data_IF_108055412991
#
_entry.id   IF_108055412991
#
_cell.length_a   1.000
_cell.length_b   1.000
_cell.length_c   1.000
_cell.angle_alpha   90.00
_cell.angle_beta   90.00
_cell.angle_gamma   90.00
#
_symmetry.space_group_name_H-M   'P 1'
#
loop_
_entity.id
_entity.type
_entity.pdbx_description
1 polymer ?
#
# COMPACT_ATOMS: atom_id res chain seq x y z
N UNK A 1 24.75 3.57 33.22
CA UNK A 1 24.56 2.60 32.22
C UNK A 1 24.47 2.77 31.12
N UNK A 2 24.21 1.79 29.97
CA UNK A 2 24.01 1.46 28.96
C UNK A 2 22.22 2.05 28.95
N UNK A 3 21.91 1.49 29.46
CA UNK A 3 20.07 1.59 29.73
C UNK A 3 19.80 3.34 29.76
N UNK A 4 20.40 4.00 30.66
CA UNK A 4 20.46 5.65 31.20
C UNK A 4 20.88 6.29 30.01
N UNK A 5 21.93 6.33 29.28
CA UNK A 5 22.43 6.69 27.80
C UNK A 5 21.20 6.45 26.83
N UNK A 6 20.59 5.24 26.95
CA UNK A 6 19.33 4.77 25.71
C UNK A 6 17.95 5.76 26.14
N UNK A 7 18.11 5.48 27.55
CA UNK A 7 16.66 6.45 27.87
C UNK A 7 16.87 8.13 27.79
N UNK A 8 18.27 8.65 27.85
CA UNK A 8 18.23 10.21 27.55
C UNK A 8 18.64 10.30 26.01
N UNK A 9 18.63 9.10 25.73
CA UNK A 9 18.93 9.52 23.49
C UNK A 9 17.13 9.46 23.00
N UNK A 10 16.36 8.84 23.85
CA UNK A 10 14.74 8.49 23.83
C UNK A 10 14.10 9.98 24.62
N UNK A 11 14.38 10.59 25.59
CA UNK A 11 14.23 11.77 25.73
C UNK A 11 14.31 12.86 24.99
N UNK A 12 15.58 12.63 24.67
CA UNK A 12 16.22 14.48 23.57
C UNK A 12 14.99 13.84 22.40
N UNK A 13 14.99 12.75 21.47
CA UNK A 13 14.32 12.61 20.55
C UNK A 13 12.86 12.67 20.86
N UNK A 14 11.97 12.57 21.69
CA UNK A 14 10.68 13.19 22.01
C UNK A 14 10.62 14.47 21.81
N UNK A 15 11.86 15.31 22.80
CA UNK A 15 11.58 16.83 23.27
C UNK A 15 11.98 17.44 21.76
N UNK A 16 12.76 16.50 21.21
CA UNK A 16 12.80 17.36 19.94
C UNK A 16 11.50 16.85 18.77
N UNK A 17 10.93 16.21 18.70
CA UNK A 17 9.84 15.83 18.16
C UNK A 17 8.21 16.68 18.56
N UNK A 18 8.76 17.65 20.08
CA UNK A 18 7.38 18.11 20.45
C UNK A 18 7.72 19.57 20.16
N UNK A 19 9.07 20.00 19.87
CA UNK A 19 9.57 21.08 19.24
C UNK A 19 9.18 21.46 17.64
N UNK A 20 9.55 20.42 17.07
CA UNK A 20 8.86 20.17 15.78
C UNK A 20 7.55 20.49 15.58
N UNK A 21 6.72 19.78 16.28
CA UNK A 21 5.28 19.93 15.79
C UNK A 21 4.83 20.79 16.89
N UNK A 22 5.64 21.91 17.41
CA UNK A 22 4.94 23.36 17.52
C UNK A 22 5.90 24.26 16.89
N UNK A 23 6.57 23.79 15.95
CA UNK A 23 7.16 25.02 14.63
C UNK A 23 5.98 25.02 13.54
N UNK A 24 5.00 26.41 13.26
CA UNK A 24 4.69 26.90 12.11
C UNK A 24 5.19 26.01 10.85
N UNK A 25 4.40 25.30 10.26
CA UNK A 25 4.73 24.74 8.69
C UNK A 25 5.06 26.23 7.76
N UNK A 26 5.90 26.13 7.26
CA UNK A 26 6.12 27.48 6.18
C UNK A 26 4.73 27.50 5.12
N UNK A 27 4.49 28.51 4.22
CA UNK A 27 4.20 28.67 2.92
C UNK A 27 4.50 27.84 1.76
N UNK A 28 5.61 27.38 2.05
CA UNK A 28 6.03 26.68 0.87
C UNK A 28 5.79 25.38 0.67
N UNK A 29 4.72 24.97 1.95
CA UNK A 29 4.40 23.53 2.50
C UNK A 29 3.12 23.28 1.22
N UNK A 30 2.77 24.23 -0.06
CA UNK A 30 1.46 23.98 -0.63
C UNK A 30 2.35 23.13 -1.85
N UNK A 31 1.64 21.81 -2.09
CA UNK A 31 2.22 21.64 -4.04
C UNK A 31 1.12 21.72 -4.43
N UNK A 32 1.83 22.42 -5.88
CA UNK A 32 0.95 22.73 -7.29
C UNK A 32 1.09 21.36 -7.68
N UNK A 33 -0.56 20.57 -7.86
CA UNK A 33 -0.47 19.46 -8.45
C UNK A 33 -1.37 19.40 -9.97
N UNK A 34 -1.38 20.52 -9.94
CA UNK A 34 -1.89 20.84 -11.71
C UNK A 34 -1.08 21.29 -12.40
N UNK A 35 0.33 21.09 -12.59
CA UNK A 35 1.00 21.26 -13.91
C UNK A 35 0.46 20.33 -14.95
N UNK A 36 0.13 20.62 -15.76
CA UNK A 36 -0.32 19.66 -16.88
C UNK A 36 1.04 19.33 -17.88
N UNK A 37 1.77 20.62 -17.42
CA UNK A 37 2.81 20.21 -18.82
C UNK A 37 4.14 19.53 -18.62
N UNK A 38 4.25 18.89 -17.23
CA UNK A 38 5.34 17.96 -17.01
C UNK A 38 5.22 16.37 -17.70
N UNK A 39 6.41 16.27 -18.89
CA UNK A 39 6.24 15.11 -19.93
C UNK A 39 6.25 13.97 -18.58
N UNK A 40 5.23 13.01 -18.97
CA UNK A 40 5.31 11.82 -18.59
C UNK A 40 6.17 10.85 -18.57
N UNK A 41 6.59 10.61 -17.07
CA UNK A 41 8.17 9.84 -16.70
C UNK A 41 8.21 8.39 -17.80
N UNK A 42 9.33 8.30 -18.21
CA UNK A 42 9.47 6.77 -18.50
C UNK A 42 9.59 5.70 -17.56
N UNK A 43 8.62 4.76 -17.63
CA UNK A 43 8.58 3.39 -16.97
C UNK A 43 9.27 2.58 -17.07
N UNK A 44 10.31 2.40 -16.60
CA UNK A 44 11.43 0.87 -16.26
C UNK A 44 10.46 -0.16 -15.72
N UNK A 45 10.44 -1.35 -16.59
CA UNK A 45 10.20 -2.60 -15.95
C UNK A 45 11.40 -3.38 -15.78
N UNK A 46 11.63 -3.66 -14.08
CA UNK A 46 12.74 -4.63 -13.61
C UNK A 46 12.29 -6.11 -14.05
N UNK A 47 11.19 -6.92 -14.50
CA UNK A 47 11.10 -8.01 -14.99
C UNK A 47 10.85 -7.96 -16.58
N UNK A 48 10.88 -8.27 -17.51
CA UNK A 48 10.78 -8.81 -18.71
C UNK A 48 9.85 -9.42 -18.90
N UNK A 49 8.82 -8.93 -19.52
CA UNK A 49 7.43 -9.43 -19.65
C UNK A 49 7.54 -10.86 -20.35
N UNK A 50 8.36 -11.64 -21.02
CA UNK A 50 8.68 -13.08 -21.26
C UNK A 50 8.97 -14.10 -19.73
N UNK A 51 9.61 -13.48 -18.79
CA UNK A 51 9.96 -14.15 -17.49
C UNK A 51 8.88 -13.57 -17.11
N UNK A 52 8.09 -12.82 -16.82
CA UNK A 52 7.23 -12.62 -16.06
C UNK A 52 5.72 -13.15 -16.44
N UNK A 53 5.35 -13.57 -17.80
CA UNK A 53 4.39 -14.33 -18.24
C UNK A 53 4.74 -16.04 -17.87
N UNK A 54 6.07 -16.29 -18.17
CA UNK A 54 6.33 -17.79 -17.70
C UNK A 54 6.16 -18.13 -16.51
N UNK A 55 6.79 -17.06 -15.24
CA UNK A 55 6.82 -17.19 -13.61
C UNK A 55 5.12 -17.25 -13.60
N UNK A 56 4.19 -16.68 -14.61
CA UNK A 56 2.52 -17.05 -14.54
C UNK A 56 2.30 -18.19 -14.72
N UNK A 57 2.99 -19.05 -15.70
CA UNK A 57 2.51 -20.22 -16.34
C UNK A 57 3.24 -21.33 -15.23
N UNK A 58 4.41 -20.94 -14.43
CA UNK A 58 4.63 -21.89 -14.02
C UNK A 58 4.19 -21.81 -12.21
N UNK A 59 3.43 -20.73 -11.80
CA UNK A 59 2.09 -20.62 -10.95
C UNK A 59 1.73 -21.50 -10.99
N UNK A 60 0.90 -21.24 -12.36
CA UNK A 60 -0.46 -22.27 -12.61
C UNK A 60 -0.05 -23.43 -12.52
N UNK A 61 1.57 -24.27 -12.65
CA UNK A 61 1.22 -25.66 -12.53
C UNK A 61 1.48 -25.64 -10.89
N UNK A 62 2.15 -24.94 -10.07
CA UNK A 62 1.97 -25.12 -8.64
C UNK A 62 0.48 -25.62 -7.84
N UNK A 63 -0.45 -25.09 -9.04
CA UNK A 63 -1.49 -24.54 -8.48
C UNK A 63 -2.53 -26.08 -8.85
N UNK A 64 -1.91 -26.49 -9.89
CA UNK A 64 -2.38 -27.70 -10.68
C UNK A 64 -1.66 -29.10 -9.71
N UNK A 65 -0.32 -29.14 -9.21
CA UNK A 65 -0.11 -30.05 -9.18
C UNK A 65 -0.24 -30.04 -7.10
N UNK A 66 -0.91 -29.19 -6.43
CA UNK A 66 -1.76 -29.18 -5.58
C UNK A 66 -0.36 -28.72 -4.78
N UNK A 67 0.68 -27.99 -4.68
CA UNK A 67 1.53 -27.31 -3.82
C UNK A 67 1.23 -25.92 -3.04
N UNK A 68 -0.13 -25.39 -4.13
CA UNK A 68 -0.37 -23.62 -3.46
C UNK A 68 -1.71 -23.58 -4.08
N UNK A 69 -2.70 -22.59 -3.16
CA UNK A 69 -4.05 -22.69 -3.96
C UNK A 69 -3.95 -21.16 -4.39
N UNK A 70 -3.07 -20.39 -4.04
CA UNK A 70 -2.74 -18.94 -4.47
C UNK A 70 -1.21 -18.63 -4.80
N UNK A 71 -1.24 -17.77 -5.60
CA UNK A 71 0.16 -16.93 -6.08
C UNK A 71 0.25 -15.52 -6.43
N UNK A 72 1.01 -14.72 -5.68
CA UNK A 72 1.10 -13.16 -6.51
C UNK A 72 1.54 -13.23 -7.36
N UNK A 73 1.84 -13.05 -8.74
CA UNK A 73 3.13 -12.21 -9.08
C UNK A 73 3.49 -10.90 -9.56
N UNK A 74 4.20 -10.21 -8.87
CA UNK A 74 4.77 -8.82 -8.77
C UNK A 74 5.31 -8.66 -10.06
N UNK A 75 5.09 -6.95 -10.14
CA UNK A 75 6.10 -6.81 -11.11
C UNK A 75 6.70 -5.36 -10.73
N UNK A 76 8.24 -5.14 -10.72
CA UNK A 76 8.18 -3.70 -9.99
C UNK A 76 8.73 -2.98 -11.48
N UNK A 77 8.33 -1.19 -11.08
CA UNK A 77 8.14 -0.58 -12.14
C UNK A 77 9.16 0.81 -11.46
N UNK A 78 10.27 0.93 -12.09
CA UNK A 78 10.74 2.25 -11.63
C UNK A 78 10.52 3.75 -12.46
N UNK A 79 10.12 4.33 -12.03
CA UNK A 79 10.55 5.79 -12.52
C UNK A 79 11.11 7.09 -11.68
N UNK A 80 12.27 8.16 -12.97
CA UNK A 80 12.66 8.83 -12.17
C UNK A 80 11.40 10.10 -11.74
N UNK A 81 11.53 10.61 -10.74
CA UNK A 81 10.45 11.64 -9.80
C UNK A 81 11.04 12.83 -9.27
N UNK A 82 11.14 14.09 -9.82
CA UNK A 82 11.87 15.17 -8.50
C UNK A 82 11.22 15.22 -7.99
N UNK A 83 10.20 14.89 -7.65
CA UNK A 83 8.71 14.96 -6.50
C UNK A 83 9.74 14.87 -4.99
N UNK A 84 9.31 15.85 -3.96
CA UNK A 84 10.03 15.21 -2.72
C UNK A 84 8.93 13.82 -2.17
N UNK A 85 9.25 12.88 -1.50
CA UNK A 85 8.92 11.94 -1.22
C UNK A 85 7.29 11.97 -0.16
N UNK A 86 7.44 12.89 0.64
CA UNK A 86 6.32 13.50 1.37
C UNK A 86 5.14 14.24 0.77
N UNK A 87 5.32 15.19 -0.42
CA UNK A 87 4.86 15.39 -1.61
C UNK A 87 3.73 14.01 -1.97
N UNK A 88 4.61 13.23 -2.79
CA UNK A 88 3.90 12.23 -3.28
C UNK A 88 2.83 11.73 -2.28
N UNK A 89 2.93 11.56 -0.43
CA UNK A 89 2.47 10.96 -0.11
C UNK A 89 0.83 12.12 0.36
N UNK A 90 1.16 12.95 0.29
CA UNK A 90 0.22 14.31 0.17
C UNK A 90 -0.98 14.32 -0.95
N UNK A 91 -0.32 13.92 -1.82
CA UNK A 91 -1.20 13.97 -2.92
C UNK A 91 -1.73 12.52 -3.21
N UNK A 92 -1.12 11.75 -3.05
CA UNK A 92 -1.82 10.14 -2.83
C UNK A 92 -3.06 9.96 -1.91
N UNK A 93 -2.70 10.80 -0.41
CA UNK A 93 -3.63 10.65 0.49
C UNK A 93 -5.14 11.23 -0.44
N UNK A 94 -4.89 12.21 -1.24
CA UNK A 94 -6.55 12.96 -1.98
C UNK A 94 -6.67 12.30 -3.11
N UNK A 95 -5.98 11.38 -3.71
CA UNK A 95 -6.17 10.96 -4.92
C UNK A 95 -6.79 9.50 -4.56
N UNK A 96 -6.04 8.78 -3.66
CA UNK A 96 -6.85 7.27 -3.58
C UNK A 96 -6.58 7.40 -1.78
N UNK A 97 -7.34 7.80 -1.06
CA UNK A 97 -7.84 7.27 0.04
C UNK A 97 -7.95 6.07 0.78
N UNK A 98 -7.14 5.68 1.65
CA UNK A 98 -7.42 4.55 2.13
C UNK A 98 -7.40 4.65 3.97
N UNK A 99 -7.91 3.48 4.64
CA UNK A 99 -8.09 3.35 6.13
C UNK A 99 -6.58 3.26 6.75
N UNK A 100 -5.86 2.98 6.00
CA UNK A 100 -4.29 2.61 6.32
C UNK A 100 -3.20 3.48 5.30
N UNK A 101 -3.27 4.89 5.80
CA UNK A 101 -2.18 5.69 4.87
C UNK A 101 -1.19 5.62 5.88
N UNK A 102 0.45 5.73 5.07
CA UNK A 102 1.22 5.44 5.70
C UNK A 102 2.17 6.29 4.52
N UNK A 103 3.55 7.16 5.88
CA UNK A 103 4.25 7.52 5.01
C UNK A 103 5.88 6.99 5.88
N UNK A 104 6.67 6.71 6.16
CA UNK A 104 7.57 6.00 6.39
C UNK A 104 9.05 6.74 5.84
N UNK A 105 9.73 7.45 6.47
CA UNK A 105 11.31 7.41 6.24
C UNK A 105 12.02 6.51 6.99
N UNK A 106 13.07 5.92 6.14
CA UNK A 106 13.67 4.97 7.01
C UNK A 106 15.16 5.41 6.29
N UNK A 107 16.16 4.54 7.14
CA UNK A 107 17.79 4.22 6.44
C UNK A 107 17.55 3.03 6.29
N UNK A 108 18.70 2.49 5.36
CA UNK A 108 19.08 1.33 4.90
C UNK A 108 19.92 0.49 5.83
N UNK A 109 20.32 -0.98 6.01
CA UNK A 109 21.44 -1.22 6.59
C UNK A 109 23.14 -0.67 6.03
N UNK A 110 23.02 0.31 4.62
CA UNK A 110 24.12 1.11 4.26
C UNK A 110 24.21 2.15 4.63
N UNK A 111 23.29 2.72 5.22
CA UNK A 111 23.12 4.46 5.69
C UNK A 111 22.78 5.07 4.71
N UNK A 112 21.69 4.82 3.45
CA UNK A 112 20.86 5.29 2.49
C UNK A 112 19.88 5.47 3.29
N UNK A 113 19.46 6.50 3.19
CA UNK A 113 17.73 7.01 3.58
C UNK A 113 17.00 6.66 2.10
N UNK A 114 15.81 5.97 2.36
CA UNK A 114 14.91 6.26 1.33
C UNK A 114 13.42 6.43 2.37
N UNK A 115 12.18 6.02 1.65
CA UNK A 115 10.31 6.43 2.04
C UNK A 115 9.84 5.30 1.41
N UNK A 116 9.10 4.93 2.12
CA UNK A 116 8.01 4.11 1.77
C UNK A 116 6.48 4.87 2.07
N UNK A 117 5.69 4.82 0.64
CA UNK A 117 4.26 5.32 1.09
C UNK A 117 3.81 4.41 0.52
N UNK A 118 2.43 4.46 1.29
CA UNK A 118 1.54 3.69 0.90
C UNK A 118 0.02 4.32 1.01
N UNK A 119 -1.02 3.64 0.67
CA UNK A 119 -2.41 3.67 0.51
C UNK A 119 -3.30 2.22 0.82
N UNK A 120 -3.27 1.49 1.95
CA UNK A 120 -3.54 -0.15 1.77
C UNK A 120 -5.24 0.04 2.60
N UNK A 121 -5.85 -0.62 1.52
CA UNK A 121 -7.42 -0.86 2.27
C UNK A 121 -7.63 -2.20 2.96
N UNK A 122 -6.27 -2.80 3.16
CA UNK A 122 -7.15 -4.16 3.69
C UNK A 122 -6.10 -4.11 5.28
N UNK A 123 -7.09 -4.88 6.06
CA UNK A 123 -6.44 -4.73 7.89
C UNK A 123 -5.98 -6.24 7.61
N UNK A 124 -4.15 -6.61 8.01
CA UNK A 124 -3.40 -7.70 8.15
C UNK A 124 -3.87 -8.29 8.79
N UNK A 125 -4.10 -7.78 9.89
CA UNK A 125 -4.25 -8.24 11.57
C UNK A 125 -4.87 -7.38 12.27
N UNK A 126 -5.81 -7.41 13.09
CA UNK A 126 -6.12 -6.36 14.18
C UNK A 126 -6.58 -7.47 15.53
N UNK A 127 -5.59 -6.62 16.99
CA UNK A 127 -5.58 -7.25 17.89
C UNK A 127 -6.42 -6.22 18.74
N UNK A 128 -7.46 -6.66 19.31
CA UNK A 128 -8.29 -5.75 20.96
C UNK A 128 -8.75 -6.93 21.23
N UNK A 129 -8.45 -6.31 22.80
CA UNK A 129 -8.56 -7.28 24.12
C UNK A 129 -8.12 -8.38 23.93
N UNK A 130 -7.39 -8.85 23.19
CA UNK A 130 -7.21 -10.56 23.41
C UNK A 130 -8.32 -10.56 22.03
N UNK A 131 -8.49 -10.82 21.40
CA UNK A 131 -9.08 -10.90 20.30
C UNK A 131 -8.32 -10.51 18.61
N UNK A 132 -7.88 -11.71 18.06
CA UNK A 132 -7.43 -11.07 16.53
C UNK A 132 -8.46 -11.30 15.48
N UNK A 133 -8.55 -10.26 14.83
CA UNK A 133 -9.72 -10.66 13.90
C UNK A 133 -8.53 -9.81 12.39
N UNK A 134 -9.23 -10.86 11.11
CA UNK A 134 -8.68 -10.53 9.86
C UNK A 134 -9.73 -10.13 9.12
N UNK A 135 -9.97 -9.21 7.88
CA UNK A 135 -11.06 -9.24 6.69
C UNK A 135 -10.70 -9.49 5.95
N UNK A 136 -10.45 -10.27 5.30
CA UNK A 136 -9.94 -10.92 3.67
C UNK A 136 -10.85 -9.69 2.85
N UNK A 137 -10.71 -9.74 1.49
CA UNK A 137 -10.87 -8.88 0.72
C UNK A 137 -10.88 -9.91 -0.09
N UNK A 138 -11.80 -9.83 -1.20
CA UNK A 138 -11.67 -11.19 -2.51
C UNK A 138 -12.83 -10.27 -3.31
N UNK A 139 -12.34 -9.82 -4.75
CA UNK A 139 -13.54 -9.81 -5.84
C UNK A 139 -13.56 -8.44 -5.58
N UNK A 140 -14.31 -7.49 -6.56
CA UNK A 140 -14.50 -6.19 -6.95
C UNK A 140 -15.13 -6.08 -8.10
N UNK A 141 -15.96 -5.11 -7.72
CA UNK A 141 -17.43 -4.69 -8.84
C UNK A 141 -17.26 -3.29 -8.89
N UNK A 142 -16.52 -2.42 -10.18
CA UNK A 142 -17.08 -0.58 -10.14
C UNK A 142 -18.01 -0.40 -9.36
N UNK A 143 -18.30 0.91 -8.88
CA UNK A 143 -19.42 1.51 -8.36
C UNK A 143 -20.20 2.12 -9.23
N UNK A 144 -21.76 1.54 -8.86
CA UNK A 144 -22.79 2.47 -10.04
C UNK A 144 -22.64 3.39 -10.25
N UNK A 145 -22.88 4.19 -11.55
CA UNK A 145 -23.25 5.61 -11.71
C UNK A 145 -24.96 5.97 -11.23
N UNK A 146 -25.55 5.11 -11.00
CA UNK A 146 -26.47 5.32 -9.75
C UNK A 146 -26.86 4.22 -8.85
N UNK A 147 -27.94 4.48 -7.58
CA UNK A 147 -28.23 3.41 -6.94
C UNK A 147 -28.27 2.20 -6.82
N UNK A 148 -29.04 1.99 -7.97
CA UNK A 148 -30.04 1.27 -8.31
C UNK A 148 -28.59 0.09 -8.89
N UNK A 149 -27.97 0.79 -9.81
CA UNK A 149 -26.61 -0.17 -11.01
C UNK A 149 -26.37 -0.39 -9.87
N UNK A 150 -25.58 0.37 -8.56
CA UNK A 150 -24.72 0.13 -7.10
C UNK A 150 -24.87 -1.22 -6.96
N UNK A 151 -26.23 -1.03 -6.51
CA UNK A 151 -27.35 -2.17 -5.74
C UNK A 151 -26.77 -3.46 -6.71
N UNK A 152 -27.28 -3.64 -8.10
CA UNK A 152 -27.30 -4.56 -8.62
C UNK A 152 -25.65 -4.91 -8.92
N UNK A 153 -24.52 -4.43 -8.96
CA UNK A 153 -23.22 -4.81 -9.23
C UNK A 153 -22.68 -5.49 -7.70
N UNK A 154 -23.70 -4.88 -6.44
CA UNK A 154 -23.03 -5.96 -5.25
C UNK A 154 -24.24 -6.92 -5.29
N UNK A 155 -25.25 -7.00 -5.72
CA UNK A 155 -25.98 -8.55 -5.61
C UNK A 155 -25.18 -9.08 -6.86
N UNK A 156 -24.77 -8.96 -7.57
CA UNK A 156 -23.59 -9.78 -8.96
C UNK A 156 -22.60 -10.34 -8.52
N UNK A 157 -21.64 -9.55 -7.34
CA UNK A 157 -20.93 -10.07 -6.64
C UNK A 157 -21.12 -10.70 -5.86
N UNK A 158 -21.88 -11.14 -5.02
CA UNK A 158 -21.93 -12.00 -3.76
C UNK A 158 -22.75 -13.28 -4.71
N UNK A 159 -23.29 -13.14 -5.77
CA UNK A 159 -24.07 -13.66 -6.71
C UNK A 159 -23.03 -15.24 -7.53
N UNK A 160 -21.76 -14.34 -7.35
CA UNK A 160 -20.85 -14.79 -8.64
C UNK A 160 -19.59 -15.95 -7.84
N UNK A 161 -19.90 -16.89 -8.47
CA UNK A 161 -19.46 -18.24 -7.78
C UNK A 161 -17.85 -18.36 -7.97
N UNK A 162 -17.37 -17.75 -8.45
CA UNK A 162 -15.76 -17.32 -8.61
C UNK A 162 -15.58 -17.11 -7.61
N UNK A 163 -15.81 -15.65 -7.31
CA UNK A 163 -15.65 -14.70 -6.20
C UNK A 163 -16.01 -15.08 -4.70
N UNK A 164 -17.16 -15.82 -4.69
CA UNK A 164 -17.35 -16.22 -3.32
C UNK A 164 -16.73 -17.57 -2.96
N UNK A 165 -16.13 -18.68 -4.08
CA UNK A 165 -15.05 -19.54 -3.78
C UNK A 165 -13.78 -19.03 -3.49
N UNK A 166 -13.04 -17.70 -3.85
CA UNK A 166 -11.97 -17.02 -3.38
C UNK A 166 -11.98 -16.16 -1.90
N UNK A 167 -12.84 -15.72 -1.73
CA UNK A 167 -13.16 -15.15 -0.33
C UNK A 167 -13.33 -16.09 0.56
N UNK A 168 -14.10 -17.53 0.18
CA UNK A 168 -14.06 -18.44 1.47
C UNK A 168 -12.69 -19.16 1.49
N UNK A 169 -11.73 -19.35 0.49
CA UNK A 169 -10.67 -19.33 0.72
C UNK A 169 -9.20 -18.93 1.46
N UNK A 170 -9.78 -17.71 1.15
CA UNK A 170 -8.87 -16.35 2.20
C UNK A 170 -9.45 -16.54 3.21
N UNK A 171 -10.91 -17.17 4.06
CA UNK A 171 -11.06 -16.87 5.30
C UNK A 171 -10.22 -18.46 6.07
N UNK A 172 -10.55 -19.36 5.49
CA UNK A 172 -9.95 -20.54 5.55
C UNK A 172 -8.65 -20.50 5.92
N UNK A 173 -8.09 -19.56 5.04
CA UNK A 173 -6.29 -19.55 5.44
C UNK A 173 -5.81 -18.76 6.74
#
# INVERSE_FOLDING_TARGET
TRADAAYNEAVARLDQMQRDAATPASDESRVNILDETVAQPELRFRTEKSHYEQAVERAKQYIVDGDVFQVVISQRLDIDSPADPFDVYRVLRTLNPSPYMYFMALTDAQGRDFNVIGSSPETLIKVDNGHAMTFPIAGSRPRGATPEEDEKFAKELLAEPKECSEHIMLVDL
#
